data_IF_835484803482
#
_entry.id   IF_835484803482
#
_cell.length_a   1.000
_cell.length_b   1.000
_cell.length_c   1.000
_cell.angle_alpha   90.00
_cell.angle_beta   90.00
_cell.angle_gamma   90.00
#
_symmetry.space_group_name_H-M   'P 1'
#
loop_
_entity.id
_entity.type
_entity.pdbx_description
1 polymer ?
#
# COMPACT_ATOMS: atom_id res chain seq x y z
N UNK A 1 0.72 8.61 -13.91
CA UNK A 1 1.07 8.80 -12.80
C UNK A 1 0.81 7.57 -11.37
N UNK A 2 1.69 7.56 -10.55
CA UNK A 2 1.48 5.93 -9.71
C UNK A 2 1.62 6.94 -7.93
N UNK A 3 0.32 6.75 -7.36
CA UNK A 3 0.40 7.26 -6.01
C UNK A 3 0.64 5.54 -5.03
N UNK A 4 1.23 5.97 -4.16
CA UNK A 4 1.69 5.26 -3.11
C UNK A 4 0.78 5.35 -1.73
N UNK A 5 -0.04 4.77 -1.30
CA UNK A 5 -0.77 4.43 0.14
C UNK A 5 -0.22 3.85 1.15
N UNK A 6 0.26 3.99 2.39
CA UNK A 6 0.44 2.78 3.17
C UNK A 6 -0.77 2.52 4.16
N UNK A 7 -0.98 2.30 4.76
CA UNK A 7 -1.86 1.85 5.99
C UNK A 7 -0.72 0.99 6.97
N UNK A 8 -0.63 1.74 8.21
CA UNK A 8 -0.10 1.80 9.04
C UNK A 8 -0.52 1.10 10.62
N UNK A 9 -0.22 -0.56 10.65
CA UNK A 9 -0.95 -1.36 11.60
C UNK A 9 0.30 -1.60 12.63
N UNK A 10 0.28 -2.40 13.86
CA UNK A 10 1.15 -2.26 15.15
C UNK A 10 1.94 -3.56 14.57
N UNK A 11 1.16 -4.38 13.65
CA UNK A 11 1.89 -6.15 13.70
C UNK A 11 2.42 -5.44 12.28
N UNK A 12 1.97 -5.04 11.27
CA UNK A 12 1.91 -5.14 9.88
C UNK A 12 1.48 -3.96 8.98
N UNK A 13 2.38 -3.49 8.53
CA UNK A 13 2.47 -2.35 7.36
C UNK A 13 2.05 -2.60 5.71
N UNK A 14 1.08 -1.84 5.40
CA UNK A 14 0.27 -2.21 3.82
C UNK A 14 0.69 -1.15 3.10
N UNK A 15 1.25 -1.53 1.99
CA UNK A 15 1.95 -0.97 0.79
C UNK A 15 0.41 -1.04 -0.22
N UNK A 16 0.04 0.03 -0.58
CA UNK A 16 -0.74 0.32 -2.07
C UNK A 16 -0.17 0.93 -3.25
N UNK A 17 -0.21 0.33 -4.17
CA UNK A 17 0.11 1.33 -5.31
C UNK A 17 -1.38 1.37 -6.12
N UNK A 18 -1.94 2.54 -5.84
CA UNK A 18 -2.89 3.10 -7.15
C UNK A 18 -2.49 3.70 -8.32
N UNK A 19 -3.24 3.65 -9.69
CA UNK A 19 -3.23 4.88 -10.75
C UNK A 19 -3.79 5.96 -10.46
N UNK A 20 -3.79 7.07 -11.40
CA UNK A 20 -3.96 8.34 -11.54
C UNK A 20 -6.06 7.86 -11.51
N UNK A 21 -6.69 7.03 -11.78
CA UNK A 21 -8.04 7.01 -11.60
C UNK A 21 -8.61 5.75 -10.22
N UNK A 22 -7.42 5.86 -9.48
CA UNK A 22 -7.99 5.41 -8.08
C UNK A 22 -7.76 3.79 -8.27
N UNK A 23 -7.43 3.10 -9.55
CA UNK A 23 -7.52 1.82 -9.42
C UNK A 23 -6.34 1.33 -8.87
N UNK A 24 -6.38 -0.19 -7.60
CA UNK A 24 -5.23 -0.70 -7.22
C UNK A 24 -4.23 -1.30 -8.31
N UNK A 25 -3.22 -1.36 -8.42
CA UNK A 25 -2.28 -1.48 -9.37
C UNK A 25 -1.41 -2.89 -8.78
N UNK A 26 -1.09 -2.94 -7.54
CA UNK A 26 0.12 -3.40 -6.85
C UNK A 26 -0.37 -3.14 -5.35
N UNK A 27 -0.38 -4.16 -4.59
CA UNK A 27 -0.43 -4.42 -2.96
C UNK A 27 0.97 -5.44 -2.26
N UNK A 28 1.69 -4.83 -1.52
CA UNK A 28 2.79 -5.58 -0.37
C UNK A 28 1.98 -4.94 0.74
N UNK A 29 2.22 -6.51 2.04
CA UNK A 29 2.32 -6.22 2.82
C UNK A 29 4.08 -6.58 3.63
N UNK A 30 3.88 -5.99 4.78
CA UNK A 30 5.46 -6.25 5.20
C UNK A 30 5.10 -6.30 6.73
N UNK A 31 5.69 -7.54 7.67
CA UNK A 31 5.35 -7.01 9.36
C UNK A 31 6.12 -7.20 9.43
N UNK A 32 6.00 -6.11 11.06
CA UNK A 32 6.80 -5.38 11.40
C UNK A 32 7.39 -6.01 12.65
N UNK A 33 7.78 -7.35 12.35
CA UNK A 33 8.09 -8.20 13.34
C UNK A 33 9.86 -7.98 12.99
#
# INVERSE_FOLDING_TARGET
MNYVGVDLHKETSWFHVLNSKGKRLNSKNVSNK
#
